data_IF_422156481763
#
_entry.id   IF_422156481763
#
_cell.length_a   1.000
_cell.length_b   1.000
_cell.length_c   1.000
_cell.angle_alpha   90.00
_cell.angle_beta   90.00
_cell.angle_gamma   90.00
#
_symmetry.space_group_name_H-M   'P 1'
#
loop_
_entity.id
_entity.type
_entity.pdbx_description
1 polymer ?
#
# COMPACT_ATOMS: atom_id res chain seq x y z
N UNK A 1 -22.79 -10.97 -8.43
CA UNK A 1 -21.03 -11.35 -8.64
C UNK A 1 -20.91 -11.79 -9.95
N UNK A 2 -19.41 -11.18 -10.66
CA UNK A 2 -19.65 -11.52 -12.37
C UNK A 2 -18.54 -13.14 -12.10
N UNK A 3 -18.28 -13.86 -12.48
CA UNK A 3 -17.67 -14.93 -12.95
C UNK A 3 -16.72 -14.95 -13.52
N UNK A 4 -15.14 -14.74 -13.63
CA UNK A 4 -13.82 -15.09 -14.28
C UNK A 4 -13.47 -16.59 -14.03
N UNK A 5 -13.29 -17.04 -15.59
CA UNK A 5 -12.41 -18.26 -15.89
C UNK A 5 -11.16 -18.08 -15.36
N UNK A 6 -10.30 -18.64 -14.93
CA UNK A 6 -8.88 -18.55 -14.67
C UNK A 6 -8.06 -20.12 -15.04
N UNK A 7 -7.29 -20.32 -16.02
CA UNK A 7 -6.35 -21.48 -16.23
C UNK A 7 -5.56 -21.02 -15.13
N UNK A 8 -4.98 -21.98 -14.57
CA UNK A 8 -3.63 -22.12 -13.77
C UNK A 8 -2.75 -23.24 -13.83
N UNK A 9 -1.33 -23.10 -14.03
CA UNK A 9 -0.48 -24.44 -14.12
C UNK A 9 -0.74 -24.74 -12.68
N UNK A 10 -0.36 -25.80 -12.72
CA UNK A 10 -0.74 -27.02 -11.26
C UNK A 10 0.07 -26.69 -9.91
N UNK A 11 1.07 -26.31 -9.85
CA UNK A 11 2.02 -25.58 -8.94
C UNK A 11 0.83 -24.51 -8.35
N UNK A 12 -0.01 -23.59 -9.42
CA UNK A 12 -0.08 -22.71 -8.87
C UNK A 12 -1.61 -22.66 -8.25
N UNK A 13 -2.37 -23.99 -9.15
CA UNK A 13 -3.58 -24.33 -8.66
C UNK A 13 -3.48 -24.65 -6.94
N UNK A 14 -2.49 -25.71 -6.81
CA UNK A 14 -2.37 -26.50 -5.79
C UNK A 14 -2.18 -25.45 -4.45
N UNK A 15 -1.07 -24.10 -5.01
CA UNK A 15 -0.90 -23.58 -4.04
C UNK A 15 -2.16 -22.73 -3.60
N UNK A 16 -2.86 -22.22 -4.35
CA UNK A 16 -4.67 -21.64 -4.21
C UNK A 16 -5.46 -22.25 -3.23
N UNK A 17 -5.29 -23.76 -3.45
CA UNK A 17 -6.35 -24.74 -3.11
C UNK A 17 -6.19 -25.02 -1.27
N UNK A 18 -4.21 -24.69 -1.03
CA UNK A 18 -3.62 -25.35 0.13
C UNK A 18 -3.99 -23.63 1.07
N UNK A 19 -4.37 -22.96 0.44
CA UNK A 19 -4.36 -21.27 1.18
C UNK A 19 -6.00 -21.25 1.48
N UNK A 20 -6.88 -21.82 0.53
CA UNK A 20 -8.15 -21.72 0.72
C UNK A 20 -8.53 -22.71 2.38
N UNK A 21 -7.70 -24.08 2.53
CA UNK A 21 -8.02 -25.11 3.44
C UNK A 21 -7.01 -24.90 4.75
N UNK A 22 -6.52 -23.35 4.83
CA UNK A 22 -5.93 -22.93 5.65
C UNK A 22 -6.73 -22.38 6.63
N UNK A 23 -8.09 -22.16 6.90
CA UNK A 23 -8.63 -21.96 7.82
C UNK A 23 -9.19 -20.04 7.34
N UNK A 24 -8.62 -19.70 6.78
CA UNK A 24 -8.13 -18.35 6.70
C UNK A 24 -9.60 -18.06 5.36
N UNK A 25 -9.90 -18.52 4.35
CA UNK A 25 -10.59 -18.25 3.27
C UNK A 25 -11.73 -19.36 3.29
N UNK A 26 -12.69 -19.38 3.00
CA UNK A 26 -13.99 -20.32 2.62
C UNK A 26 -13.72 -20.83 1.09
N UNK A 27 -13.16 -20.28 -0.09
CA UNK A 27 -12.67 -21.28 -1.16
C UNK A 27 -11.50 -20.41 -1.90
N UNK A 28 -10.92 -21.32 -3.02
CA UNK A 28 -10.18 -20.37 -3.88
C UNK A 28 -10.66 -19.26 -3.92
N UNK A 29 -11.80 -19.02 -4.64
CA UNK A 29 -12.52 -17.77 -5.31
C UNK A 29 -12.19 -16.72 -4.28
N UNK A 30 -12.19 -17.15 -3.40
CA UNK A 30 -12.00 -15.92 -1.96
C UNK A 30 -10.72 -15.37 -1.64
N UNK A 31 -9.59 -16.35 -1.46
CA UNK A 31 -8.48 -16.14 -1.25
C UNK A 31 -8.15 -15.10 -2.63
N UNK A 32 -8.44 -15.35 -4.01
CA UNK A 32 -8.15 -14.73 -5.34
C UNK A 32 -8.11 -13.38 -5.14
N UNK A 33 -9.76 -13.57 -4.77
CA UNK A 33 -10.28 -12.05 -4.37
C UNK A 33 -9.87 -10.87 -3.35
N UNK A 34 -9.12 -11.65 -2.09
CA UNK A 34 -8.20 -10.89 -1.55
C UNK A 34 -7.25 -10.76 -1.94
N UNK A 35 -5.95 -11.31 -2.87
CA UNK A 35 -4.95 -11.22 -3.89
C UNK A 35 -5.39 -9.89 -4.39
N UNK A 36 -6.66 -9.66 -5.31
CA UNK A 36 -6.75 -8.78 -6.13
C UNK A 36 -6.88 -7.54 -5.21
N UNK A 37 -7.47 -7.72 -3.95
CA UNK A 37 -7.82 -6.40 -3.20
C UNK A 37 -6.41 -5.45 -2.54
N UNK A 38 -5.62 -6.82 -2.38
CA UNK A 38 -4.25 -6.64 -1.91
C UNK A 38 -3.26 -5.63 -3.02
N UNK A 39 -3.63 -6.56 -3.70
CA UNK A 39 -2.79 -5.88 -5.43
C UNK A 39 -3.25 -4.47 -5.56
N UNK A 40 -4.06 -3.94 -5.95
CA UNK A 40 -4.94 -3.05 -6.04
C UNK A 40 -4.60 -2.15 -4.66
N UNK A 41 -4.78 -2.71 -3.14
CA UNK A 41 -4.04 -1.01 -2.35
C UNK A 41 -2.92 -1.08 -2.44
N UNK A 42 -1.93 -2.13 -2.40
CA UNK A 42 -0.40 -1.99 -3.15
C UNK A 42 -0.32 -0.80 -3.80
N UNK A 43 -1.00 -0.91 -5.47
CA UNK A 43 -1.04 -0.17 -6.27
C UNK A 43 -1.52 1.46 -5.92
N UNK A 44 -2.34 1.29 -5.39
CA UNK A 44 -2.83 2.76 -4.60
C UNK A 44 -1.59 3.26 -3.69
N UNK A 45 -1.15 2.57 -3.08
CA UNK A 45 -0.17 3.50 -2.10
C UNK A 45 1.15 3.98 -2.66
N UNK A 46 1.72 2.92 -4.04
CA UNK A 46 2.62 3.27 -4.39
C UNK A 46 2.26 4.72 -5.13
N UNK A 47 1.29 4.54 -5.69
CA UNK A 47 0.61 5.83 -6.70
C UNK A 47 0.47 7.04 -5.82
N UNK A 48 0.16 6.87 -4.25
CA UNK A 48 0.04 8.07 -3.57
C UNK A 48 1.73 8.41 -3.08
N UNK A 49 2.56 7.37 -2.61
CA UNK A 49 3.92 7.84 -2.45
C UNK A 49 4.78 8.49 -3.83
N UNK A 50 4.31 7.90 -4.42
CA UNK A 50 4.99 8.35 -5.86
C UNK A 50 4.32 9.91 -6.03
N UNK A 51 2.92 10.55 -6.22
CA UNK A 51 2.61 11.98 -6.38
C UNK A 51 3.26 12.51 -5.04
N UNK A 52 3.28 12.02 -3.62
CA UNK A 52 4.07 12.90 -2.58
C UNK A 52 5.70 13.18 -2.83
N UNK A 53 6.45 12.37 -3.62
CA UNK A 53 7.44 12.48 -3.97
C UNK A 53 7.86 13.38 -5.43
N UNK A 54 6.92 13.18 -6.32
CA UNK A 54 6.56 14.39 -7.31
C UNK A 54 6.22 16.11 -7.13
N UNK A 55 5.54 15.94 -5.58
CA UNK A 55 5.00 17.29 -5.11
C UNK A 55 5.97 17.91 -4.51
N UNK A 56 7.12 17.06 -3.43
CA UNK A 56 8.15 17.24 -3.24
C UNK A 56 9.07 18.15 -3.78
N UNK A 57 9.24 17.36 -5.24
CA UNK A 57 10.81 17.05 -6.18
C UNK A 57 10.12 19.13 -6.37
N UNK A 58 8.80 18.98 -6.99
CA UNK A 58 8.02 20.20 -7.59
C UNK A 58 8.16 21.43 -6.50
N UNK A 59 8.20 21.47 -4.87
CA UNK A 59 8.92 22.24 -4.26
C UNK A 59 9.54 23.13 -4.13
N UNK A 60 10.42 23.48 -4.96
CA UNK A 60 11.69 23.57 -5.20
C UNK A 60 13.19 23.36 -4.72
N UNK A 61 14.41 24.09 -4.65
CA UNK A 61 15.53 23.61 -4.42
C UNK A 61 15.40 23.09 -3.27
N UNK A 62 16.33 22.07 -2.68
CA UNK A 62 16.71 21.56 -1.21
C UNK A 62 17.17 22.17 -0.35
N UNK A 63 17.16 22.74 0.66
CA UNK A 63 18.03 23.69 1.75
C UNK A 63 18.26 22.93 2.69
N UNK A 64 19.68 23.27 3.42
CA UNK A 64 20.12 22.67 4.47
C UNK A 64 19.03 22.61 5.88
N UNK A 65 18.69 21.70 6.44
CA UNK A 65 17.45 21.46 7.55
C UNK A 65 18.55 21.22 8.93
N UNK A 66 18.00 22.58 9.62
CA UNK A 66 18.44 22.35 11.01
C UNK A 66 17.21 22.09 11.79
N UNK A 67 17.53 20.72 12.32
CA UNK A 67 16.25 20.07 13.31
C UNK A 67 16.50 20.72 14.66
N UNK A 68 17.16 21.65 15.07
CA UNK A 68 17.07 22.23 16.38
C UNK A 68 16.15 22.99 16.37
N UNK A 69 16.54 24.37 15.02
CA UNK A 69 16.00 25.32 15.25
C UNK A 69 14.77 25.41 14.44
N UNK A 70 13.85 24.27 13.90
CA UNK A 70 12.73 24.09 13.17
C UNK A 70 11.86 23.60 14.57
N UNK A 71 12.33 22.91 15.45
CA UNK A 71 11.60 22.40 16.76
C UNK A 71 11.47 23.28 17.81
N UNK A 72 12.31 24.05 17.31
CA UNK A 72 12.17 25.70 18.66
C UNK A 72 11.04 26.09 18.09
N UNK A 73 10.88 26.51 16.66
CA UNK A 73 9.90 27.69 15.89
C UNK A 73 8.46 26.60 15.90
N UNK A 74 8.40 25.39 15.88
CA UNK A 74 7.45 24.41 16.13
C UNK A 74 6.92 24.78 17.54
N UNK A 75 7.79 24.31 18.68
CA UNK A 75 6.59 24.67 20.25
C UNK A 75 6.91 26.07 20.40
N UNK A 76 6.79 27.11 19.71
CA UNK A 76 6.82 28.67 19.57
C UNK A 76 5.51 28.82 18.76
N UNK A 77 5.41 28.25 18.06
CA UNK A 77 4.23 27.99 17.09
C UNK A 77 3.03 27.31 17.75
N UNK A 78 3.13 26.49 18.45
CA UNK A 78 2.23 25.63 18.89
C UNK A 78 1.95 25.31 20.47
N UNK A 79 2.75 26.19 21.37
CA UNK A 79 3.00 26.12 22.67
C UNK A 79 1.59 26.45 22.98
N UNK A 80 0.33 27.76 22.68
CA UNK A 80 -0.36 28.09 22.96
C UNK A 80 -1.81 27.77 23.13
N UNK A 81 -2.02 26.73 21.88
CA UNK A 81 -3.22 26.40 21.67
C UNK A 81 -3.92 24.95 22.29
#
# INVERSE_FOLDING_TARGET
MGTMNISLPDPMKSWVEDQAKSGRYANSSDYVRDLIRRDRMRHDAIAEIQAAVDAGIASGPAKSFDCNAFKARMHAKHAGK
#
